data_IF_035984691781
#
_entry.id   IF_035984691781
#
_cell.length_a   1.000
_cell.length_b   1.000
_cell.length_c   1.000
_cell.angle_alpha   90.00
_cell.angle_beta   90.00
_cell.angle_gamma   90.00
#
_symmetry.space_group_name_H-M   'P 1'
#
loop_
_entity.id
_entity.type
_entity.pdbx_description
1 polymer ?
#
# COMPACT_ATOMS: atom_id res chain seq x y z
N UNK A 1 -1.38 -22.64 -4.34
CA UNK A 1 0.44 -22.76 -4.30
C UNK A 1 0.17 -22.10 -2.70
N UNK A 2 1.42 -23.23 -2.12
CA UNK A 2 1.53 -23.30 -0.69
C UNK A 2 2.66 -22.79 0.01
N UNK A 3 3.10 -22.17 0.81
CA UNK A 3 4.34 -21.00 1.36
C UNK A 3 5.41 -22.05 1.41
N UNK A 4 6.43 -22.20 1.33
CA UNK A 4 7.83 -23.11 1.55
C UNK A 4 7.49 -24.43 0.74
N UNK A 5 6.66 -24.43 0.12
CA UNK A 5 6.57 -25.71 -1.41
C UNK A 5 6.54 -25.23 -2.36
N UNK A 6 5.64 -24.63 -2.68
CA UNK A 6 5.51 -24.25 -4.19
C UNK A 6 6.23 -22.79 -4.41
N UNK A 7 6.02 -21.82 -3.65
CA UNK A 7 6.84 -20.49 -3.17
C UNK A 7 7.48 -20.39 -2.28
N UNK A 8 8.55 -19.51 -2.18
CA UNK A 8 9.21 -18.74 -1.24
C UNK A 8 8.68 -17.31 -1.36
N UNK A 9 9.06 -16.44 -0.56
CA UNK A 9 8.94 -15.02 0.03
C UNK A 9 10.22 -14.19 0.59
N UNK A 10 10.71 -13.83 -0.19
CA UNK A 10 11.93 -12.53 0.51
C UNK A 10 11.74 -11.26 0.30
N UNK A 11 12.50 -10.47 1.21
CA UNK A 11 12.38 -8.67 1.00
C UNK A 11 13.10 -7.97 -0.45
N UNK A 12 12.96 -7.60 -1.02
CA UNK A 12 13.80 -7.07 -2.01
C UNK A 12 14.75 -6.52 -1.55
N UNK A 13 16.11 -7.09 -2.79
CA UNK A 13 17.19 -6.14 -2.45
C UNK A 13 17.71 -5.26 -1.98
N UNK A 14 18.45 -4.82 -0.66
CA UNK A 14 18.59 -3.90 -0.40
C UNK A 14 17.66 -2.70 0.30
N UNK A 15 16.46 -3.71 0.97
CA UNK A 15 15.12 -2.97 1.15
C UNK A 15 15.21 -3.66 2.81
N UNK A 16 15.95 -4.46 3.38
CA UNK A 16 16.00 -4.85 4.94
C UNK A 16 15.93 -4.20 5.63
N UNK A 17 14.97 -4.36 6.78
CA UNK A 17 14.10 -3.44 7.79
C UNK A 17 13.40 -2.14 7.43
N UNK A 18 13.06 -2.24 6.02
CA UNK A 18 11.62 -1.56 5.31
C UNK A 18 10.64 -2.06 4.81
N UNK A 19 9.47 -1.47 6.18
CA UNK A 19 8.34 -2.63 5.34
C UNK A 19 7.41 -1.36 4.70
N UNK A 20 7.37 -1.34 3.34
CA UNK A 20 7.09 -0.30 2.26
C UNK A 20 5.58 -1.17 1.98
N UNK A 21 4.11 0.50 2.64
CA UNK A 21 2.98 -0.32 2.89
C UNK A 21 2.25 0.37 1.71
N UNK A 22 0.90 -0.10 1.36
CA UNK A 22 -0.16 0.22 1.01
C UNK A 22 -1.24 -0.16 1.48
N UNK A 23 -2.47 0.41 1.59
CA UNK A 23 -3.88 -0.13 2.15
C UNK A 23 -5.18 0.83 1.28
N UNK A 24 -5.69 -0.37 1.02
CA UNK A 24 -6.54 -0.46 0.22
C UNK A 24 -7.85 -0.09 1.27
N UNK A 25 -8.46 1.16 0.77
CA UNK A 25 -9.77 1.30 1.70
C UNK A 25 -10.97 1.43 0.43
N UNK A 26 -12.25 2.00 1.01
CA UNK A 26 -13.92 2.20 0.74
C UNK A 26 -14.19 3.74 1.12
N UNK A 27 -14.42 4.30 -0.11
CA UNK A 27 -15.03 5.52 0.14
C UNK A 27 -16.60 5.73 -0.12
N UNK A 28 -17.19 6.63 0.79
CA UNK A 28 -18.55 6.90 0.52
C UNK A 28 -18.47 8.34 -0.44
N UNK A 29 -18.48 8.30 -1.46
CA UNK A 29 -19.01 10.14 -2.20
C UNK A 29 -19.97 10.92 -1.28
N UNK A 30 -19.61 12.34 -1.46
CA UNK A 30 -20.58 13.01 -1.62
C UNK A 30 -22.12 13.00 -2.12
N UNK A 31 -22.74 13.37 -1.68
CA UNK A 31 -24.55 13.09 -2.25
C UNK A 31 -24.60 11.33 -3.14
N UNK A 32 -23.70 10.51 -2.67
CA UNK A 32 -24.14 9.66 -2.49
C UNK A 32 -25.64 9.00 -2.63
N UNK A 33 -26.20 8.40 -3.65
CA UNK A 33 -27.38 8.19 -4.33
C UNK A 33 -28.33 6.85 -2.83
N UNK A 34 -27.20 6.17 -2.41
CA UNK A 34 -27.66 5.08 -1.61
C UNK A 34 -27.00 4.87 -0.40
N UNK A 35 -26.73 6.43 0.07
CA UNK A 35 -25.95 6.44 1.13
C UNK A 35 -25.78 5.35 2.48
N UNK A 36 -26.86 5.04 2.89
CA UNK A 36 -27.30 4.46 4.12
C UNK A 36 -27.01 2.96 3.73
N UNK A 37 -26.73 2.40 2.51
CA UNK A 37 -26.22 1.37 2.46
C UNK A 37 -24.64 1.35 2.09
N UNK A 38 -24.22 2.82 1.52
CA UNK A 38 -22.70 2.61 1.66
C UNK A 38 -22.32 2.84 2.99
N UNK A 39 -22.79 3.52 4.12
CA UNK A 39 -22.55 3.17 5.54
C UNK A 39 -22.58 1.66 5.94
N UNK A 40 -23.51 0.85 6.11
CA UNK A 40 -23.38 -0.57 6.10
C UNK A 40 -22.22 -0.83 5.79
N UNK A 41 -21.75 -0.84 4.62
CA UNK A 41 -21.22 -1.37 3.76
C UNK A 41 -19.59 -0.97 4.76
N UNK A 42 -19.35 0.28 4.76
CA UNK A 42 -18.34 0.50 5.52
C UNK A 42 -18.02 0.26 6.91
N UNK A 43 -19.58 -0.19 7.40
CA UNK A 43 -18.86 -0.27 9.03
C UNK A 43 -18.94 -2.27 9.10
N UNK A 44 -19.79 -2.99 7.66
CA UNK A 44 -19.10 -4.26 7.37
C UNK A 44 -17.93 -4.35 7.37
N UNK A 45 -17.11 -3.80 6.69
CA UNK A 45 -15.67 -3.61 6.23
C UNK A 45 -14.58 -3.76 7.10
N UNK A 46 -15.21 -2.64 8.09
CA UNK A 46 -14.18 -2.38 9.23
C UNK A 46 -14.45 -3.20 10.27
N UNK A 47 -15.92 -3.88 10.39
CA UNK A 47 -15.95 -4.98 11.49
C UNK A 47 -14.80 -6.24 11.43
N UNK A 48 -14.63 -6.59 12.86
CA UNK A 48 -13.46 -7.68 13.54
C UNK A 48 -13.75 -8.70 12.21
N UNK A 49 -14.66 -9.22 12.09
CA UNK A 49 -15.31 -10.39 11.05
C UNK A 49 -14.90 -10.08 10.15
N UNK A 50 -15.37 -9.16 9.41
CA UNK A 50 -15.33 -8.43 7.75
C UNK A 50 -13.71 -8.47 7.50
N UNK A 51 -12.54 -7.21 8.22
CA UNK A 51 -11.35 -7.89 8.23
C UNK A 51 -10.53 -9.10 8.02
N UNK A 52 -11.49 -9.91 8.91
CA UNK A 52 -10.75 -11.23 8.64
C UNK A 52 -11.29 -12.17 7.51
N UNK A 53 -12.02 -11.60 7.16
CA UNK A 53 -13.05 -11.83 5.98
C UNK A 53 -12.23 -11.69 4.77
N UNK A 54 -12.13 -10.24 4.87
CA UNK A 54 -11.09 -9.29 3.59
C UNK A 54 -9.47 -9.88 3.80
N UNK A 55 -9.20 -9.68 4.75
CA UNK A 55 -7.14 -10.50 4.64
C UNK A 55 -7.12 -11.39 4.31
N UNK A 56 -7.75 -12.20 5.16
CA UNK A 56 -7.78 -13.92 4.53
C UNK A 56 -7.41 -13.83 3.37
N UNK A 57 -8.61 -13.65 2.57
CA UNK A 57 -8.91 -13.94 0.75
C UNK A 57 -7.96 -13.07 -0.05
N UNK A 58 -7.83 -11.82 0.28
CA UNK A 58 -6.59 -11.09 -0.16
C UNK A 58 -5.34 -11.58 -0.24
N UNK A 59 -4.76 -11.94 0.78
CA UNK A 59 -3.90 -12.46 1.25
C UNK A 59 -3.13 -11.17 1.95
N UNK A 60 -3.60 -10.23 2.59
CA UNK A 60 -3.24 -9.12 3.53
C UNK A 60 -2.70 -9.22 4.71
N UNK A 61 -2.53 -8.45 5.31
CA UNK A 61 -2.89 -7.90 7.28
C UNK A 61 -4.35 -7.09 7.34
N UNK A 62 -4.37 -7.09 8.31
CA UNK A 62 -5.98 -6.00 8.78
C UNK A 62 -5.47 -5.10 9.07
N UNK A 63 -5.97 -4.12 8.64
CA UNK A 63 -6.28 -2.61 9.11
C UNK A 63 -6.02 -2.56 10.73
N UNK A 64 -6.63 -3.31 11.39
CA UNK A 64 -7.45 -3.22 12.96
C UNK A 64 -6.62 -3.46 13.77
N UNK A 65 -5.66 -3.34 14.69
CA UNK A 65 -4.61 -3.70 15.95
C UNK A 65 -5.30 -4.35 16.75
N UNK A 66 -6.82 -4.73 16.81
CA UNK A 66 -7.16 -5.80 17.30
C UNK A 66 -7.56 -7.42 16.90
N UNK A 67 -7.43 -7.47 15.64
CA UNK A 67 -7.47 -8.74 14.94
C UNK A 67 -6.39 -9.88 15.90
N UNK A 68 -7.66 -10.54 15.50
CA UNK A 68 -6.82 -12.46 15.77
C UNK A 68 -5.59 -12.56 15.12
N UNK A 69 -4.47 -11.88 15.51
CA UNK A 69 -2.99 -12.61 15.15
C UNK A 69 -2.69 -13.94 14.77
N UNK A 70 -3.39 -14.34 15.50
CA UNK A 70 -3.35 -16.38 14.82
C UNK A 70 -4.13 -16.47 13.73
N UNK A 71 -4.75 -15.95 12.94
CA UNK A 71 -5.22 -16.36 11.71
C UNK A 71 -4.14 -15.69 10.51
N UNK A 72 -2.93 -15.05 10.93
CA UNK A 72 -2.29 -14.93 9.80
C UNK A 72 -1.17 -15.74 10.08
N UNK A 73 -1.22 -17.03 9.13
CA UNK A 73 -0.18 -18.17 8.91
C UNK A 73 0.75 -17.80 7.61
N UNK A 74 1.99 -18.46 8.01
CA UNK A 74 2.87 -18.66 6.78
C UNK A 74 3.15 -17.58 6.19
N UNK A 75 3.23 -16.85 5.06
CA UNK A 75 3.55 -15.77 4.36
C UNK A 75 2.82 -14.55 5.18
N UNK A 76 2.20 -14.27 6.13
CA UNK A 76 1.10 -13.52 6.32
C UNK A 76 1.98 -13.48 7.58
N UNK A 77 2.11 -14.52 8.66
CA UNK A 77 3.05 -13.83 9.49
C UNK A 77 4.27 -13.72 9.54
N UNK A 78 4.79 -13.75 8.48
CA UNK A 78 5.98 -13.16 8.12
C UNK A 78 5.94 -11.27 8.17
N UNK A 79 5.10 -11.26 7.16
CA UNK A 79 4.58 -9.92 7.03
C UNK A 79 3.93 -9.53 8.32
N UNK A 80 3.45 -9.85 9.08
CA UNK A 80 2.59 -9.41 10.51
C UNK A 80 3.92 -9.25 11.36
N UNK A 81 5.02 -9.80 11.65
CA UNK A 81 5.84 -9.98 12.41
C UNK A 81 7.23 -8.69 11.74
N UNK A 82 6.72 -8.65 10.42
CA UNK A 82 7.69 -7.38 9.92
C UNK A 82 7.07 -6.07 10.13
N UNK A 83 5.66 -5.87 9.95
CA UNK A 83 5.14 -4.45 10.37
C UNK A 83 4.75 -4.29 11.96
N UNK A 84 4.85 -5.40 12.80
CA UNK A 84 5.15 -4.67 14.11
C UNK A 84 6.36 -5.12 14.66
N UNK A 85 7.83 -5.36 14.07
CA UNK A 85 8.82 -4.63 14.81
C UNK A 85 9.16 -3.44 15.17
N UNK A 86 9.66 -3.20 15.75
CA UNK A 86 9.92 -1.74 16.73
C UNK A 86 11.17 -1.25 15.84
N UNK A 87 12.35 -1.88 14.94
CA UNK A 87 12.83 -1.66 14.57
C UNK A 87 13.21 -1.88 12.92
N UNK A 88 11.71 -2.39 12.48
CA UNK A 88 11.45 -2.10 10.73
C UNK A 88 11.22 -0.44 10.90
N UNK A 89 11.25 0.07 10.04
CA UNK A 89 11.12 1.49 9.18
C UNK A 89 9.68 1.48 8.29
N UNK A 90 8.80 1.49 8.56
CA UNK A 90 7.78 1.37 7.73
C UNK A 90 7.58 2.74 7.06
N UNK A 91 6.96 2.84 5.78
CA UNK A 91 7.19 3.86 4.60
C UNK A 91 6.07 3.38 3.65
N UNK A 92 5.48 4.60 3.10
CA UNK A 92 4.25 4.25 1.91
C UNK A 92 4.63 4.14 0.49
N UNK A 93 4.10 3.42 0.10
CA UNK A 93 4.16 3.25 -1.20
C UNK A 93 3.76 4.61 -2.12
N UNK A 94 4.96 4.90 -3.14
CA UNK A 94 4.77 5.60 -4.09
C UNK A 94 3.86 5.70 -5.24
N UNK A 95 4.04 3.44 -5.77
CA UNK A 95 3.44 3.62 -7.04
C UNK A 95 2.11 2.89 -6.13
N UNK A 96 1.32 2.95 -5.77
CA UNK A 96 0.53 2.46 -4.90
C UNK A 96 -0.23 3.69 -3.49
N UNK A 97 0.18 4.55 -4.24
CA UNK A 97 -0.86 6.46 -3.80
C UNK A 97 -0.39 6.56 -2.49
N UNK A 98 0.39 6.31 -1.54
CA UNK A 98 0.45 6.04 -0.40
C UNK A 98 1.22 7.66 -0.07
N UNK A 99 2.24 7.65 -0.63
CA UNK A 99 3.68 8.95 -0.91
C UNK A 99 3.55 9.87 -2.01
N UNK A 100 2.61 9.30 -3.20
CA UNK A 100 2.46 10.33 -4.09
C UNK A 100 1.09 10.26 -4.61
N UNK A 101 0.49 11.65 -4.83
CA UNK A 101 -0.84 11.32 -5.16
C UNK A 101 -1.13 11.02 -6.96
N UNK A 102 -2.13 10.79 -7.41
CA UNK A 102 -2.23 10.19 -8.47
C UNK A 102 -1.74 10.89 -9.96
N UNK A 103 -1.86 12.32 -9.82
CA UNK A 103 -1.42 13.27 -10.79
C UNK A 103 -0.28 13.22 -11.14
N UNK A 104 0.83 13.24 -9.80
CA UNK A 104 2.26 13.22 -10.00
C UNK A 104 2.84 11.65 -10.46
N UNK A 105 2.15 10.62 -9.61
CA UNK A 105 2.40 8.95 -10.10
C UNK A 105 2.20 9.14 -11.56
N UNK A 106 1.09 9.55 -12.44
CA UNK A 106 0.82 9.73 -13.62
C UNK A 106 2.20 10.13 -14.58
N UNK A 107 2.80 11.18 -14.17
CA UNK A 107 3.96 11.94 -15.05
C UNK A 107 5.28 11.05 -14.43
N UNK A 108 5.08 10.22 -13.46
CA UNK A 108 6.80 9.28 -13.07
C UNK A 108 6.55 8.15 -13.82
N UNK A 109 5.02 7.76 -14.10
CA UNK A 109 4.93 6.26 -14.98
C UNK A 109 5.16 6.90 -16.24
N UNK A 110 4.77 7.92 -16.90
CA UNK A 110 5.34 8.56 -18.03
C UNK A 110 6.70 8.24 -18.05
N UNK A 111 7.44 8.94 -17.47
CA UNK A 111 8.71 8.79 -17.29
C UNK A 111 9.86 7.61 -17.69
N UNK A 112 8.95 6.77 -16.35
CA UNK A 112 9.41 5.26 -16.43
C UNK A 112 9.14 4.25 -17.54
N UNK A 113 8.07 4.83 -18.46
CA UNK A 113 7.46 4.21 -19.62
C UNK A 113 8.74 4.85 -20.55
N UNK A 114 9.06 5.71 -20.88
CA UNK A 114 10.41 6.21 -21.53
C UNK A 114 11.53 5.82 -21.35
N UNK A 115 11.82 5.55 -20.02
CA UNK A 115 13.00 5.01 -19.47
C UNK A 115 13.64 2.98 -19.96
N UNK A 116 12.34 2.71 -19.82
CA UNK A 116 12.15 1.07 -19.51
C UNK A 116 12.36 0.91 -21.45
N UNK A 117 12.03 1.94 -22.44
CA UNK A 117 12.53 1.79 -23.84
C UNK A 117 13.84 1.98 -24.36
N UNK A 118 14.40 3.22 -23.66
CA UNK A 118 15.76 3.67 -24.03
C UNK A 118 17.18 3.09 -22.80
N UNK A 119 16.64 3.59 -21.93
CA UNK A 119 17.27 3.56 -20.79
C UNK A 119 18.08 5.08 -20.55
N UNK A 120 17.56 5.76 -20.63
CA UNK A 120 17.99 7.25 -20.50
C UNK A 120 17.81 7.53 -19.29
N UNK A 121 18.51 7.59 -18.26
CA UNK A 121 19.02 7.52 -16.47
C UNK A 121 18.40 9.26 -16.68
N UNK A 122 19.33 9.87 -17.18
CA UNK A 122 19.28 11.44 -17.16
C UNK A 122 17.93 12.01 -16.85
N UNK A 123 17.42 11.63 -18.83
CA UNK A 123 15.87 12.51 -19.05
C UNK A 123 15.09 11.33 -17.74
N UNK A 124 15.45 10.33 -17.37
CA UNK A 124 14.11 9.94 -16.52
C UNK A 124 14.17 10.65 -15.02
N UNK A 125 15.57 11.19 -14.60
CA UNK A 125 15.89 11.63 -13.40
C UNK A 125 15.40 12.94 -13.48
N UNK A 126 15.43 13.84 -14.62
CA UNK A 126 15.11 15.03 -14.76
C UNK A 126 13.23 15.43 -14.82
N UNK A 127 12.65 14.45 -15.53
CA UNK A 127 11.59 14.22 -16.02
C UNK A 127 10.92 13.66 -13.81
N UNK A 128 11.33 13.15 -13.95
CA UNK A 128 11.52 13.05 -12.19
C UNK A 128 11.04 14.05 -11.04
N UNK A 129 12.32 14.95 -11.40
CA UNK A 129 12.93 15.91 -10.16
C UNK A 129 11.70 17.18 -10.93
N UNK A 130 11.14 17.39 -12.03
CA UNK A 130 10.30 18.02 -12.39
C UNK A 130 8.89 18.24 -12.28
N UNK A 131 8.41 16.97 -11.53
CA UNK A 131 6.99 17.02 -10.83
C UNK A 131 7.02 17.21 -9.62
N UNK A 132 8.10 17.50 -8.85
CA UNK A 132 8.39 17.82 -7.61
C UNK A 132 8.52 19.39 -7.39
N UNK A 133 8.96 20.06 -8.73
CA UNK A 133 9.56 21.64 -8.53
C UNK A 133 7.79 22.38 -8.40
N UNK A 134 7.79 23.15 -6.94
CA UNK A 134 6.63 23.98 -6.83
C UNK A 134 5.91 23.38 -5.28
N UNK A 135 7.01 21.57 -5.03
CA UNK A 135 5.67 20.93 -3.95
C UNK A 135 5.63 21.89 -2.32
N UNK A 136 4.85 21.99 -2.30
CA UNK A 136 4.77 21.99 -0.81
C UNK A 136 4.34 20.69 -0.27
N UNK A 137 4.73 20.52 1.35
CA UNK A 137 4.22 18.94 1.57
C UNK A 137 3.14 19.47 2.18
N UNK A 138 2.01 18.26 2.33
CA UNK A 138 0.72 19.04 2.86
C UNK A 138 1.53 18.64 4.54
N UNK A 139 0.47 19.53 5.06
CA UNK A 139 0.27 20.08 6.65
C UNK A 139 0.18 18.53 7.40
N UNK A 140 0.79 17.99 8.23
CA UNK A 140 0.43 16.72 8.59
C UNK A 140 -0.63 16.99 9.98
N UNK A 141 -1.20 18.15 9.75
CA UNK A 141 -2.08 18.49 10.97
C UNK A 141 -3.61 18.94 10.38
N UNK A 142 -3.83 18.15 9.21
CA UNK A 142 -4.99 18.10 8.79
C UNK A 142 -6.01 16.95 8.37
#
# INVERSE_FOLDING_TARGET
MTFKTDYDAVVSPGTSGVFNFLSDAFTLAKGAPHRAAGEKWLAACAAPDGQDLLSAQKRSLPARLDSDKSKYTDYLATALSAWQDPATVTVGSATHGVAVDTTRSAEIDTALAAFVQDGGVDRFLTSVAATYAGYQPADPGK
#
